data_IF_222914807065
#
_entry.id   IF_222914807065
#
_cell.length_a   1.000
_cell.length_b   1.000
_cell.length_c   1.000
_cell.angle_alpha   90.00
_cell.angle_beta   90.00
_cell.angle_gamma   90.00
#
_symmetry.space_group_name_H-M   'P 1'
#
loop_
_entity.id
_entity.type
_entity.pdbx_description
1 polymer ?
#
# COMPACT_ATOMS: atom_id res chain seq x y z
N UNK A 1 1.66 16.90 -9.90
CA UNK A 1 1.08 16.17 -9.20
C UNK A 1 2.50 15.21 -8.38
N UNK A 2 3.22 15.65 -7.42
CA UNK A 2 4.13 14.61 -6.91
C UNK A 2 3.63 13.11 -6.12
N UNK A 3 3.93 12.05 -6.90
CA UNK A 3 3.87 11.33 -6.40
C UNK A 3 4.03 10.78 -4.84
N UNK A 4 2.89 10.42 -4.30
CA UNK A 4 2.86 10.23 -2.70
C UNK A 4 3.76 8.84 -2.88
N UNK A 5 5.11 9.08 -2.62
CA UNK A 5 6.29 8.07 -2.85
C UNK A 5 5.93 7.65 -1.43
N UNK A 6 5.40 6.10 -1.92
CA UNK A 6 5.17 5.30 -0.72
C UNK A 6 6.83 4.30 0.13
N UNK A 7 7.45 4.59 0.41
CA UNK A 7 8.94 4.74 0.77
C UNK A 7 8.76 3.53 1.84
N UNK A 8 9.83 2.78 1.45
CA UNK A 8 10.02 1.14 2.66
C UNK A 8 9.61 1.88 4.50
N UNK A 9 10.21 2.71 4.08
CA UNK A 9 9.80 3.34 5.97
C UNK A 9 8.54 3.39 6.27
N UNK A 10 7.59 4.01 4.96
CA UNK A 10 6.34 4.39 5.72
C UNK A 10 5.69 3.00 5.65
N UNK A 11 5.75 2.21 4.76
CA UNK A 11 5.54 0.75 4.55
C UNK A 11 6.13 0.10 5.70
N UNK A 12 6.67 0.19 6.46
CA UNK A 12 7.77 -0.44 7.82
C UNK A 12 6.82 0.26 8.82
N UNK A 13 6.42 0.84 8.90
CA UNK A 13 5.47 1.86 9.67
C UNK A 13 4.25 1.67 10.08
N UNK A 14 3.52 1.72 9.22
CA UNK A 14 2.20 0.56 8.87
C UNK A 14 2.17 -0.81 8.90
N UNK A 15 2.91 -1.19 9.05
CA UNK A 15 3.07 -2.49 9.28
C UNK A 15 3.26 -2.72 11.03
N UNK A 16 4.36 -1.91 11.34
CA UNK A 16 4.26 -2.06 12.64
C UNK A 16 3.30 -2.08 13.52
N UNK A 17 2.49 -0.51 13.49
CA UNK A 17 1.20 -0.01 13.87
C UNK A 17 0.32 -0.88 13.78
N UNK A 18 -0.37 -1.60 12.81
CA UNK A 18 -0.81 -2.95 12.69
C UNK A 18 -0.70 -4.20 13.49
N UNK A 19 0.77 -4.66 13.82
CA UNK A 19 1.31 -6.03 14.43
C UNK A 19 1.14 -5.21 16.01
N UNK A 20 1.25 -4.05 16.33
CA UNK A 20 0.74 -3.37 17.56
C UNK A 20 -0.56 -3.47 18.32
N UNK A 21 -1.29 -2.79 17.05
CA UNK A 21 -2.77 -2.52 17.43
C UNK A 21 -3.76 -3.87 17.85
N UNK A 22 -3.24 -4.68 16.61
CA UNK A 22 -3.51 -5.93 16.44
C UNK A 22 -4.80 -6.02 14.97
N UNK A 23 -5.37 -4.67 14.90
CA UNK A 23 -6.55 -4.51 13.76
C UNK A 23 -6.15 -3.68 12.71
N UNK A 24 -5.10 -4.59 11.63
CA UNK A 24 -4.56 -4.23 10.32
C UNK A 24 -5.99 -3.55 9.75
N UNK A 25 -6.87 -4.30 9.70
CA UNK A 25 -8.25 -3.38 8.79
C UNK A 25 -8.55 -2.01 9.16
N UNK A 26 -8.13 -1.27 10.43
CA UNK A 26 -8.50 0.35 11.05
C UNK A 26 -7.23 0.54 10.22
N UNK A 27 -5.97 0.10 10.84
CA UNK A 27 -5.21 0.76 10.08
C UNK A 27 -4.50 1.22 8.59
N UNK A 28 -5.17 -0.04 7.81
CA UNK A 28 -5.42 0.02 6.46
C UNK A 28 -6.07 1.15 6.08
N UNK A 29 -7.43 1.21 6.30
CA UNK A 29 -8.67 2.27 5.97
C UNK A 29 -7.76 3.91 6.44
N UNK A 30 -7.03 3.92 7.63
CA UNK A 30 -6.14 5.60 8.11
C UNK A 30 -5.34 5.58 7.00
N UNK A 31 -4.20 4.95 6.40
CA UNK A 31 -3.29 5.14 5.82
C UNK A 31 -3.65 5.13 4.34
N UNK A 32 -4.94 5.00 4.19
CA UNK A 32 -5.59 4.61 2.62
C UNK A 32 -4.93 3.83 1.68
N UNK A 33 -4.78 2.67 2.14
CA UNK A 33 -4.17 1.07 2.08
C UNK A 33 -4.83 -0.06 1.76
N UNK A 34 -5.12 -0.50 0.97
CA UNK A 34 -5.99 -1.59 0.33
C UNK A 34 -5.39 -2.69 1.24
N UNK A 35 -6.83 -3.55 2.11
CA UNK A 35 -6.34 -4.36 3.55
C UNK A 35 -5.49 -5.71 2.97
N UNK A 36 -5.30 -5.73 1.65
CA UNK A 36 -4.88 -7.49 1.45
C UNK A 36 -2.93 -6.91 0.96
N UNK A 37 -3.24 -5.68 0.72
CA UNK A 37 -1.74 -5.22 0.34
C UNK A 37 -1.08 -4.62 1.97
N UNK A 38 -1.52 -4.37 2.60
CA UNK A 38 -1.36 -4.42 4.24
C UNK A 38 -1.11 -5.97 4.58
N UNK A 39 -1.92 -6.65 4.44
CA UNK A 39 -1.58 -8.08 4.92
C UNK A 39 -0.01 -8.50 3.66
N UNK A 40 -0.15 -8.47 2.91
CA UNK A 40 1.07 -8.62 2.22
C UNK A 40 2.12 -8.27 2.40
N UNK A 41 1.97 -7.11 3.23
CA UNK A 41 3.53 -6.44 4.14
C UNK A 41 3.64 -6.57 5.10
N UNK A 42 2.68 -7.19 5.71
CA UNK A 42 2.70 -7.91 7.34
C UNK A 42 3.40 -9.49 7.00
N UNK A 43 2.74 -10.51 6.16
CA UNK A 43 3.48 -11.33 5.56
C UNK A 43 5.43 -11.43 5.38
N UNK A 44 5.37 -10.75 4.20
CA UNK A 44 6.74 -10.21 3.99
C UNK A 44 7.72 -9.72 4.68
N UNK A 45 7.30 -8.97 5.47
CA UNK A 45 7.55 -8.47 6.64
C UNK A 45 8.33 -9.50 7.80
N UNK A 46 7.35 -10.39 8.69
CA UNK A 46 7.57 -11.64 8.77
C UNK A 46 8.72 -12.55 8.47
N UNK A 47 8.60 -12.39 6.95
CA UNK A 47 9.25 -14.13 6.66
C UNK A 47 10.54 -13.04 6.24
N UNK A 48 10.82 -12.01 5.58
CA UNK A 48 12.11 -11.60 5.00
C UNK A 48 12.67 -10.62 6.23
N UNK A 49 11.70 -9.72 6.38
CA UNK A 49 12.91 -8.24 7.48
C UNK A 49 11.82 -7.33 6.68
N UNK A 50 11.52 -7.40 5.68
CA UNK A 50 11.41 -6.26 4.35
C UNK A 50 9.93 -6.11 4.06
N UNK A 51 9.14 -4.98 3.47
CA UNK A 51 7.79 -4.95 3.39
C UNK A 51 7.59 -5.50 1.96
N UNK A 52 8.46 -4.97 1.02
CA UNK A 52 8.45 -5.79 -0.23
C UNK A 52 9.37 -6.86 -0.28
N UNK A 53 9.25 -7.73 -0.98
CA UNK A 53 9.97 -8.31 -2.34
C UNK A 53 10.62 -7.63 -3.03
N UNK A 54 11.92 -7.27 -2.92
CA UNK A 54 12.86 -6.43 -4.31
C UNK A 54 12.33 -7.71 -5.14
N UNK A 55 11.61 -7.12 -6.30
CA UNK A 55 11.42 -7.82 -7.48
C UNK A 55 12.42 -7.14 -8.14
N UNK A 56 13.72 -8.17 -8.17
CA UNK A 56 15.29 -7.61 -8.84
C UNK A 56 14.58 -7.91 -10.83
N UNK A 57 13.69 -7.43 -11.31
CA UNK A 57 13.58 -7.65 -12.51
C UNK A 57 13.00 -5.91 -12.63
N UNK A 58 13.85 -5.29 -13.58
CA UNK A 58 13.92 -4.87 -15.09
C UNK A 58 11.98 -4.36 -15.34
N UNK A 59 12.07 -3.01 -15.64
CA UNK A 59 11.15 -2.30 -16.25
C UNK A 59 10.28 -3.41 -16.83
N UNK A 60 9.20 -3.75 -16.98
CA UNK A 60 7.73 -4.08 -17.79
C UNK A 60 6.76 -3.86 -17.25
N UNK A 61 6.16 -2.97 -17.63
CA UNK A 61 4.57 -2.69 -17.90
C UNK A 61 3.47 -3.79 -17.75
N UNK A 62 2.95 -3.55 -17.40
CA UNK A 62 1.15 -4.30 -17.08
C UNK A 62 0.71 -4.53 -15.73
N UNK A 63 -0.26 -3.31 -15.98
CA UNK A 63 -1.76 -3.99 -15.96
C UNK A 63 -1.87 -4.85 -14.40
N UNK A 64 -2.95 -4.11 -13.85
CA UNK A 64 -4.80 -4.00 -14.20
C UNK A 64 -5.38 -3.77 -12.85
N UNK A 65 -6.40 -2.62 -12.91
CA UNK A 65 -7.46 -2.43 -11.92
C UNK A 65 -7.35 -1.81 -11.02
N UNK A 66 -7.53 -0.42 -10.89
CA UNK A 66 -7.95 0.62 -10.19
C UNK A 66 -7.61 2.13 -10.34
N UNK A 67 -8.30 3.33 -10.87
CA UNK A 67 -9.40 3.86 -10.08
C UNK A 67 -9.79 4.20 -11.32
N UNK A 68 -11.18 3.46 -11.70
CA UNK A 68 -12.26 4.08 -12.57
C UNK A 68 -13.03 4.93 -11.41
N UNK A 69 -12.90 5.18 -10.61
CA UNK A 69 -13.71 5.95 -9.22
C UNK A 69 -12.67 7.00 -8.58
N UNK A 70 -12.70 8.35 -9.21
CA UNK A 70 -13.12 9.67 -9.08
C UNK A 70 -12.96 10.86 -10.25
N UNK A 71 -13.19 10.59 -11.54
CA UNK A 71 -13.40 11.62 -12.27
C UNK A 71 -14.79 11.72 -12.34
N UNK A 72 -16.10 11.62 -11.21
CA UNK A 72 -17.11 11.45 -11.26
C UNK A 72 -17.81 13.09 -10.54
N UNK A 73 -16.77 13.90 -10.00
CA UNK A 73 -17.19 15.21 -9.12
C UNK A 73 -16.38 16.47 -9.43
N UNK A 74 -15.79 16.54 -11.13
CA UNK A 74 -15.61 18.13 -11.78
C UNK A 74 -17.14 18.46 -12.22
N UNK A 75 -17.82 18.81 -11.80
CA UNK A 75 -19.28 19.24 -12.12
C UNK A 75 -18.95 20.86 -12.60
N UNK A 76 -19.82 21.23 -13.88
CA UNK A 76 -20.35 22.53 -13.78
C UNK A 76 -19.49 23.72 -13.25
N UNK A 77 -18.84 24.29 -14.68
CA UNK A 77 -19.24 26.20 -15.26
C UNK A 77 -18.53 25.73 -16.34
#
# INVERSE_FOLDING_TARGET
MPKKQLTEEFRVKVVKEALETGEQGIVARRHDIHPVTLSRWINNYKKYGKTTVSKQTSKTTNKDVESQILEKENEQL
#
